data_IF_923976893072
#
_entry.id   IF_923976893072
#
_cell.length_a   1.000
_cell.length_b   1.000
_cell.length_c   1.000
_cell.angle_alpha   90.00
_cell.angle_beta   90.00
_cell.angle_gamma   90.00
#
_symmetry.space_group_name_H-M   'P 1'
#
loop_
_entity.id
_entity.type
_entity.pdbx_description
1 polymer ?
#
# COMPACT_ATOMS: atom_id res chain seq x y z
N UNK A 1 1.40 0.82 22.61
CA UNK A 1 1.37 1.37 23.45
C UNK A 1 0.85 2.94 23.44
N UNK A 2 0.09 3.11 23.67
CA UNK A 2 -1.05 4.35 23.30
C UNK A 2 -0.03 5.58 23.62
N UNK A 3 -0.11 6.46 22.40
CA UNK A 3 0.24 8.19 22.39
C UNK A 3 -0.99 8.56 23.42
N UNK A 4 -1.14 9.09 24.72
CA UNK A 4 -1.88 9.15 25.61
C UNK A 4 -2.36 10.74 25.73
N UNK A 5 -3.29 11.36 24.71
CA UNK A 5 -3.66 11.90 24.37
C UNK A 5 -4.47 12.82 25.29
N UNK A 6 -3.67 13.43 26.41
CA UNK A 6 -4.60 13.50 27.89
C UNK A 6 -6.11 14.42 27.76
N UNK A 7 -6.63 15.52 26.31
CA UNK A 7 -7.70 15.75 26.34
C UNK A 7 -8.51 15.02 25.78
N UNK A 8 -8.45 13.90 24.84
CA UNK A 8 -9.05 12.87 24.28
C UNK A 8 -9.16 11.73 25.73
N UNK A 9 -7.93 11.71 26.26
CA UNK A 9 -8.05 10.36 27.39
C UNK A 9 -9.23 11.05 28.40
N UNK A 10 -9.51 12.27 28.81
CA UNK A 10 -10.36 12.84 30.13
C UNK A 10 -11.83 13.00 28.86
N UNK A 11 -12.04 13.38 27.40
CA UNK A 11 -13.04 13.09 26.87
C UNK A 11 -13.96 11.73 26.96
N UNK A 12 -13.32 10.89 26.24
CA UNK A 12 -13.45 9.30 26.71
C UNK A 12 -13.60 9.04 27.93
N UNK A 13 -12.57 9.46 28.80
CA UNK A 13 -13.59 8.93 30.23
C UNK A 13 -14.71 9.55 30.62
N UNK A 14 -14.97 11.12 29.73
CA UNK A 14 -16.05 11.51 30.35
C UNK A 14 -17.42 10.90 29.67
N UNK A 15 -16.63 10.26 28.83
CA UNK A 15 -18.02 9.66 27.66
C UNK A 15 -18.81 7.91 28.40
N UNK A 16 -17.51 7.50 28.99
CA UNK A 16 -17.81 6.28 29.45
C UNK A 16 -18.02 6.25 31.23
N UNK A 17 -18.05 7.74 31.52
CA UNK A 17 -19.00 7.80 33.16
C UNK A 17 -19.95 8.13 32.69
N UNK A 18 -20.95 6.84 32.48
CA UNK A 18 -22.87 7.04 33.18
C UNK A 18 -23.39 8.02 33.95
N UNK A 19 -23.71 9.07 33.94
CA UNK A 19 -25.84 8.56 33.83
C UNK A 19 -26.43 10.04 33.87
N UNK A 20 -25.47 10.98 33.31
CA UNK A 20 -26.66 11.99 32.90
C UNK A 20 -26.33 13.17 31.65
N UNK A 21 -27.23 12.98 30.33
CA UNK A 21 -26.85 13.65 29.43
C UNK A 21 -26.66 14.96 29.55
N UNK A 22 -27.55 15.86 30.35
CA UNK A 22 -27.31 17.62 30.67
C UNK A 22 -25.71 17.87 30.89
N UNK A 23 -25.20 17.01 31.94
CA UNK A 23 -23.84 17.22 32.39
C UNK A 23 -22.73 17.02 31.24
N UNK A 24 -23.15 16.22 30.50
CA UNK A 24 -22.32 15.62 29.47
C UNK A 24 -21.79 16.60 28.62
N UNK A 25 -23.17 17.20 27.95
CA UNK A 25 -22.98 18.89 26.93
C UNK A 25 -22.07 19.90 27.73
N UNK A 26 -22.54 20.24 29.27
CA UNK A 26 -21.84 21.42 29.83
C UNK A 26 -20.33 21.06 30.21
N UNK A 27 -19.64 19.70 30.18
CA UNK A 27 -18.77 19.49 30.53
C UNK A 27 -17.87 19.39 28.88
N UNK A 28 -18.11 18.70 28.17
CA UNK A 28 -17.86 19.04 26.64
C UNK A 28 -17.32 20.71 26.83
N UNK A 29 -18.59 21.02 26.75
CA UNK A 29 -18.38 22.65 26.07
C UNK A 29 -17.16 23.56 27.48
N UNK A 30 -17.46 22.88 28.86
CA UNK A 30 -16.27 23.61 29.28
C UNK A 30 -14.56 22.76 29.04
N UNK A 31 -14.57 21.26 28.18
CA UNK A 31 -13.50 21.20 28.08
C UNK A 31 -12.72 21.70 26.64
N UNK A 32 -14.29 22.10 25.57
CA UNK A 32 -13.51 22.69 24.61
C UNK A 32 -13.39 24.14 24.32
N UNK A 33 -14.17 25.26 25.68
CA UNK A 33 -13.80 26.13 25.98
C UNK A 33 -12.56 27.07 26.13
N UNK A 34 -11.61 26.47 26.86
CA UNK A 34 -10.10 26.66 26.69
C UNK A 34 -9.06 26.88 25.72
N UNK A 35 -9.90 25.23 24.80
CA UNK A 35 -9.05 25.44 23.50
C UNK A 35 -9.48 26.18 22.48
N UNK A 36 -9.30 27.26 22.14
CA UNK A 36 -9.54 27.63 20.61
C UNK A 36 -9.84 26.89 19.63
N UNK A 37 -11.17 27.02 18.72
CA UNK A 37 -11.31 26.54 17.75
C UNK A 37 -10.01 25.77 16.42
N UNK A 38 -9.09 26.56 16.76
CA UNK A 38 -8.04 26.60 15.60
C UNK A 38 -6.66 25.26 16.73
N UNK A 39 -6.97 24.97 17.81
CA UNK A 39 -5.82 24.20 18.35
C UNK A 39 -6.53 22.67 18.34
N UNK A 40 -7.88 22.76 18.04
CA UNK A 40 -8.62 21.60 18.74
C UNK A 40 -8.81 20.66 17.20
N UNK A 41 -8.77 21.21 16.21
CA UNK A 41 -8.66 20.78 14.59
C UNK A 41 -7.53 21.31 13.37
N UNK A 42 -7.03 20.08 13.11
CA UNK A 42 -5.87 20.27 12.02
C UNK A 42 -6.43 21.58 11.16
N UNK A 43 -5.86 22.71 11.46
CA UNK A 43 -5.86 23.82 10.52
C UNK A 43 -6.02 23.40 9.12
N UNK A 44 -5.18 22.52 8.49
CA UNK A 44 -5.86 21.92 7.12
C UNK A 44 -7.45 21.67 6.97
N UNK A 45 -8.02 20.99 7.95
CA UNK A 45 -9.84 21.12 7.42
C UNK A 45 -10.26 22.43 7.18
N UNK A 46 -9.42 24.29 7.57
CA UNK A 46 -10.00 25.08 7.08
C UNK A 46 -9.70 25.65 5.56
N UNK A 47 -7.89 25.01 4.98
CA UNK A 47 -8.13 25.36 3.64
C UNK A 47 -9.26 25.19 2.24
N UNK A 48 -9.60 26.34 1.75
CA UNK A 48 -10.46 26.67 1.05
C UNK A 48 -10.32 25.52 -0.19
N UNK A 49 -9.35 25.14 -0.63
CA UNK A 49 -8.89 24.11 -1.37
C UNK A 49 -9.02 22.52 -1.11
N UNK A 50 -9.23 22.31 0.38
CA UNK A 50 -9.67 20.91 1.07
C UNK A 50 -10.67 20.20 1.53
N UNK A 51 -10.76 19.51 0.26
CA UNK A 51 -11.95 18.67 0.14
C UNK A 51 -12.37 17.55 0.71
N UNK A 52 -12.89 17.00 2.06
CA UNK A 52 -12.08 16.01 2.80
C UNK A 52 -12.44 14.66 2.13
N UNK A 53 -13.77 14.52 1.47
CA UNK A 53 -14.16 13.40 0.63
C UNK A 53 -12.94 13.25 -0.27
N UNK A 54 -12.57 13.91 -1.02
CA UNK A 54 -12.33 14.76 -2.36
C UNK A 54 -10.67 13.99 -2.12
N UNK A 55 -9.82 14.40 -0.86
CA UNK A 55 -8.60 14.38 -0.55
C UNK A 55 -8.59 13.43 0.36
N UNK A 56 -9.25 12.19 0.51
CA UNK A 56 -8.68 11.19 1.35
C UNK A 56 -9.42 9.76 0.60
N UNK A 57 -8.17 9.87 -0.89
CA UNK A 57 -8.87 8.89 -1.60
C UNK A 57 -8.41 7.43 -0.91
N UNK A 58 -9.16 6.63 -1.64
CA UNK A 58 -8.90 4.88 -0.97
C UNK A 58 -8.27 4.61 -0.48
N UNK A 59 -7.92 3.95 0.44
CA UNK A 59 -7.01 3.12 0.62
C UNK A 59 -7.11 1.92 0.53
N UNK A 60 -6.10 1.40 -0.62
CA UNK A 60 -5.56 -0.10 -1.26
C UNK A 60 -5.68 -1.16 -0.17
N UNK A 61 -5.01 -0.89 0.73
CA UNK A 61 -4.49 -1.57 1.87
C UNK A 61 -5.78 -2.02 2.71
N UNK A 62 -5.98 -1.12 3.15
CA UNK A 62 -7.49 -1.06 4.07
C UNK A 62 -8.76 -1.49 3.26
N UNK A 63 -8.97 -1.15 2.27
CA UNK A 63 -10.21 -1.23 1.78
C UNK A 63 -10.35 -2.66 0.97
N UNK A 64 -9.25 -2.86 -0.13
CA UNK A 64 -9.43 -3.96 -0.62
C UNK A 64 -8.57 -4.83 0.02
N UNK A 65 -7.26 -4.99 0.36
CA UNK A 65 -6.06 -6.38 1.03
C UNK A 65 -6.98 -6.30 2.46
N UNK A 66 -7.11 -5.91 3.30
CA UNK A 66 -7.73 -5.64 5.05
C UNK A 66 -9.10 -5.76 5.30
N UNK A 67 -9.85 -5.76 3.62
CA UNK A 67 -11.36 -5.14 3.60
C UNK A 67 -12.00 -6.44 2.87
N UNK A 68 -12.04 -6.52 1.92
CA UNK A 68 -12.65 -7.77 0.28
C UNK A 68 -12.06 -8.36 0.30
N UNK A 69 -10.77 -8.61 0.34
CA UNK A 69 -10.33 -9.72 -0.08
C UNK A 69 -10.07 -10.89 2.05
N UNK A 70 -9.86 -9.69 2.59
CA UNK A 70 -9.47 -10.14 3.45
C UNK A 70 -11.02 -11.11 4.25
N UNK A 71 -12.23 -10.90 4.12
CA UNK A 71 -13.60 -10.90 4.48
C UNK A 71 -14.03 -11.62 3.66
N UNK A 72 -13.44 -12.22 2.40
CA UNK A 72 -14.16 -13.41 1.81
C UNK A 72 -12.89 -14.19 2.06
N UNK A 73 -11.84 -14.46 2.21
CA UNK A 73 -10.93 -15.40 2.58
C UNK A 73 -11.32 -16.29 3.62
N UNK A 74 -11.72 -15.32 4.39
CA UNK A 74 -12.23 -15.54 5.94
C UNK A 74 -13.31 -16.39 5.98
N UNK A 75 -14.10 -15.83 5.07
CA UNK A 75 -15.69 -16.67 4.69
C UNK A 75 -15.38 -18.00 4.09
N UNK A 76 -14.52 -17.83 3.41
CA UNK A 76 -14.08 -19.58 2.44
C UNK A 76 -13.48 -20.52 3.52
N UNK A 77 -12.78 -19.82 4.32
CA UNK A 77 -11.75 -20.66 4.90
C UNK A 77 -12.74 -21.16 6.09
N UNK A 78 -13.48 -20.30 6.99
CA UNK A 78 -14.54 -20.43 7.63
C UNK A 78 -15.40 -22.05 6.78
N UNK A 79 -15.39 -21.75 6.14
CA UNK A 79 -16.54 -22.83 5.64
C UNK A 79 -16.12 -23.96 5.30
N UNK A 80 -14.85 -24.49 5.36
CA UNK A 80 -13.97 -25.22 4.94
C UNK A 80 -14.21 -26.40 6.09
N UNK A 81 -13.83 -27.76 5.73
CA UNK A 81 -13.68 -28.53 6.82
C UNK A 81 -12.21 -28.95 7.52
N UNK A 82 -11.63 -29.34 8.35
CA UNK A 82 -10.48 -29.56 8.95
C UNK A 82 -9.75 -30.64 7.69
N UNK A 83 -10.12 -31.65 7.36
CA UNK A 83 -9.57 -32.44 6.07
C UNK A 83 -9.10 -31.19 5.17
N UNK A 84 -10.23 -30.76 4.66
CA UNK A 84 -9.83 -29.64 3.32
C UNK A 84 -8.77 -28.71 3.52
N UNK A 85 -8.95 -28.05 4.85
CA UNK A 85 -7.81 -27.32 5.30
C UNK A 85 -6.09 -27.94 5.09
N UNK A 86 -6.42 -29.11 5.52
CA UNK A 86 -5.10 -30.18 5.12
C UNK A 86 -4.62 -30.10 3.66
N UNK A 87 -5.76 -30.21 2.43
CA UNK A 87 -5.37 -29.94 1.71
C UNK A 87 -5.07 -28.33 0.73
N UNK A 88 -5.83 -27.57 1.55
CA UNK A 88 -5.66 -26.26 0.97
C UNK A 88 -3.87 -25.81 1.41
N UNK A 89 -3.27 -26.76 2.88
CA UNK A 89 -2.05 -26.60 3.32
C UNK A 89 -0.59 -26.78 1.94
N UNK A 90 -1.59 -28.14 1.59
CA UNK A 90 -0.88 -29.20 1.07
C UNK A 90 -0.62 -28.12 -0.30
N UNK A 91 -1.60 -27.95 -1.18
CA UNK A 91 -1.76 -27.21 -2.27
C UNK A 91 -1.39 -25.48 -2.46
N UNK A 92 -1.03 -25.00 -1.17
CA UNK A 92 -0.40 -23.97 -0.98
C UNK A 92 1.31 -24.11 -0.69
N UNK A 93 1.82 -25.44 -0.46
CA UNK A 93 3.06 -25.84 -0.31
C UNK A 93 3.41 -26.55 -1.68
N UNK A 94 2.67 -26.94 -2.72
CA UNK A 94 2.87 -27.24 -3.63
C UNK A 94 2.69 -26.33 -4.88
N UNK A 95 2.22 -25.20 -4.56
CA UNK A 95 2.03 -24.24 -5.56
C UNK A 95 3.29 -23.82 -6.59
N UNK A 96 3.28 -23.19 -7.54
CA UNK A 96 4.86 -22.82 -8.24
C UNK A 96 4.92 -21.05 -7.77
N UNK A 97 5.85 -20.69 -6.88
CA UNK A 97 5.88 -19.39 -6.60
C UNK A 97 7.14 -18.36 -7.23
N UNK A 98 7.42 -19.38 -8.64
CA UNK A 98 8.59 -18.78 -9.37
C UNK A 98 8.37 -17.29 -9.88
N UNK A 99 7.32 -17.19 -10.63
CA UNK A 99 6.41 -15.89 -10.98
C UNK A 99 5.54 -15.20 -10.09
N UNK A 100 5.71 -15.62 -8.85
CA UNK A 100 5.52 -14.22 -7.69
C UNK A 100 6.37 -13.60 -6.49
N UNK A 101 7.80 -13.73 -7.17
CA UNK A 101 8.84 -13.06 -6.72
C UNK A 101 8.32 -13.02 -5.19
N UNK A 102 8.37 -13.93 -4.87
CA UNK A 102 8.97 -14.30 -3.47
C UNK A 102 9.63 -15.91 -3.06
N UNK A 103 10.17 -16.23 -1.51
CA UNK A 103 11.23 -17.20 -1.81
C UNK A 103 10.07 -18.74 -1.53
N UNK A 104 9.05 -18.23 -0.49
CA UNK A 104 8.27 -19.46 -0.60
C UNK A 104 6.86 -19.18 0.12
N UNK A 105 5.84 -19.94 0.31
CA UNK A 105 4.42 -19.50 0.69
C UNK A 105 4.47 -20.14 2.01
N UNK A 106 4.78 -19.53 3.35
CA UNK A 106 4.11 -20.69 4.35
C UNK A 106 2.98 -20.79 4.79
N UNK A 107 2.71 -21.76 3.83
CA UNK A 107 0.88 -22.42 3.88
C UNK A 107 0.83 -22.65 5.46
N UNK A 108 1.01 -23.51 6.49
CA UNK A 108 1.17 -23.23 7.72
C UNK A 108 0.42 -22.23 8.11
N UNK A 109 1.08 -21.02 8.10
CA UNK A 109 0.81 -19.77 8.83
C UNK A 109 -0.53 -19.17 7.66
N UNK A 110 -0.82 -19.64 6.92
CA UNK A 110 -1.91 -18.91 5.76
C UNK A 110 -3.19 -19.34 6.63
N UNK A 111 -3.16 -21.37 6.99
CA UNK A 111 -4.42 -22.16 7.34
C UNK A 111 -4.39 -22.07 8.33
N UNK A 112 -3.73 -21.60 9.90
CA UNK A 112 -3.44 -21.29 10.89
C UNK A 112 -4.21 -20.01 11.55
N UNK A 113 -3.73 -18.76 10.42
CA UNK A 113 -4.17 -17.67 10.70
C UNK A 113 -4.88 -16.86 10.26
N UNK A 114 -5.68 -17.39 9.58
CA UNK A 114 -6.36 -16.82 7.95
C UNK A 114 -7.30 -15.29 8.49
N UNK A 115 -7.81 -15.21 9.90
CA UNK A 115 -8.09 -14.11 10.79
C UNK A 115 -7.29 -13.46 10.97
N UNK A 116 -6.11 -13.19 10.91
CA UNK A 116 -4.89 -12.37 11.33
C UNK A 116 -3.84 -11.75 10.77
N UNK A 117 -4.17 -12.59 9.50
CA UNK A 117 -2.84 -11.88 8.12
C UNK A 117 -2.95 -10.45 7.72
N UNK A 118 -1.53 -10.07 7.28
CA UNK A 118 -1.84 -8.90 7.02
C UNK A 118 -1.68 -8.22 5.58
N UNK A 119 -1.86 -7.19 5.03
CA UNK A 119 -1.74 -6.98 3.79
C UNK A 119 -1.20 -7.70 2.72
N UNK A 120 0.06 -8.12 2.42
CA UNK A 120 1.01 -9.01 2.05
C UNK A 120 0.83 -10.60 1.61
N UNK A 121 -0.25 -11.35 2.94
CA UNK A 121 -0.45 -12.48 2.64
C UNK A 121 -1.98 -12.41 2.08
N UNK A 122 -2.79 -11.73 1.80
CA UNK A 122 -4.21 -11.12 1.12
C UNK A 122 -3.33 -11.14 -0.20
N UNK A 123 -2.29 -9.93 -0.73
CA UNK A 123 -1.91 -10.47 -2.11
C UNK A 123 -1.49 -11.64 -2.83
N UNK A 124 -0.96 -12.45 -1.91
CA UNK A 124 -0.45 -13.51 -2.25
C UNK A 124 -2.12 -14.28 -2.17
N UNK A 125 -2.52 -14.11 -1.17
CA UNK A 125 -4.18 -15.28 -1.58
C UNK A 125 -4.44 -14.79 -2.87
N UNK A 126 -4.95 -13.67 -3.10
CA UNK A 126 -5.72 -12.70 -4.16
C UNK A 126 -4.88 -13.59 -5.92
N UNK A 127 -3.57 -13.56 -5.43
CA UNK A 127 -2.61 -14.28 -6.83
C UNK A 127 -2.88 -15.89 -6.82
N UNK A 128 -2.84 -16.64 -5.72
CA UNK A 128 -2.95 -18.00 -5.73
C UNK A 128 -4.38 -18.88 -6.08
N UNK A 129 -5.39 -17.81 -5.32
CA UNK A 129 -6.72 -18.49 -5.27
C UNK A 129 -7.02 -19.22 -6.48
N UNK A 130 -7.25 -19.24 -7.23
CA UNK A 130 -7.21 -19.87 -8.79
C UNK A 130 -6.58 -21.52 -8.80
N UNK A 131 -5.24 -21.41 -8.32
CA UNK A 131 -4.80 -23.01 -8.05
C UNK A 131 -5.15 -23.51 -6.94
N UNK A 132 -5.13 -22.84 -5.90
CA UNK A 132 -4.93 -23.42 -4.27
C UNK A 132 -6.24 -24.07 -3.80
N UNK A 133 -7.33 -22.76 -4.27
CA UNK A 133 -8.45 -22.87 -3.42
C UNK A 133 -9.91 -23.33 -4.39
N UNK A 134 -9.52 -23.27 -5.72
CA UNK A 134 -10.73 -23.07 -6.88
C UNK A 134 -11.31 -24.53 -6.59
N UNK A 135 -10.45 -25.83 -6.12
CA UNK A 135 -10.92 -26.96 -6.17
C UNK A 135 -12.00 -27.15 -4.98
N UNK A 136 -11.87 -26.34 -4.40
CA UNK A 136 -13.37 -26.59 -2.78
C UNK A 136 -14.27 -25.32 -3.44
N UNK A 137 -14.02 -24.84 -4.63
CA UNK A 137 -15.16 -23.90 -4.80
C UNK A 137 -16.52 -24.63 -5.54
N UNK A 138 -17.84 -24.11 -5.18
CA UNK A 138 -18.57 -24.17 -5.98
C UNK A 138 -18.40 -23.14 -7.73
N UNK A 139 -19.14 -23.19 -8.72
CA UNK A 139 -19.61 -22.59 -9.22
C UNK A 139 -19.70 -21.01 -9.43
N UNK A 140 -20.78 -20.36 -8.47
CA UNK A 140 -20.93 -19.14 -8.14
C UNK A 140 -19.40 -18.90 -7.57
N UNK A 141 -18.73 -19.61 -6.62
CA UNK A 141 -18.13 -18.73 -5.75
C UNK A 141 -16.67 -18.64 -6.33
N UNK A 142 -17.02 -19.12 -7.89
CA UNK A 142 -15.83 -19.54 -8.48
C UNK A 142 -15.42 -18.04 -9.60
N UNK A 143 -16.79 -17.85 -9.86
CA UNK A 143 -16.87 -16.44 -10.22
C UNK A 143 -16.91 -15.19 -9.95
N UNK A 144 -17.00 -15.35 -8.76
CA UNK A 144 -16.83 -14.41 -7.40
C UNK A 144 -15.75 -14.21 -7.68
N UNK A 145 -14.83 -15.23 -7.50
CA UNK A 145 -13.16 -15.16 -6.74
C UNK A 145 -12.98 -14.61 -8.14
N UNK A 146 -12.84 -15.14 -9.46
CA UNK A 146 -12.34 -14.49 -10.53
C UNK A 146 -12.50 -13.09 -11.14
N UNK A 147 -13.87 -12.43 -10.78
CA UNK A 147 -13.91 -11.18 -10.60
C UNK A 147 -13.12 -10.23 -9.68
N UNK A 148 -13.19 -10.78 -8.52
CA UNK A 148 -12.22 -10.22 -7.01
C UNK A 148 -10.88 -10.53 -8.07
N UNK A 149 -9.90 -11.43 -8.82
CA UNK A 149 -8.95 -11.45 -9.20
C UNK A 149 -8.89 -10.62 -10.22
N UNK A 150 -9.58 -10.24 -11.31
CA UNK A 150 -9.83 -9.23 -12.16
C UNK A 150 -9.69 -7.82 -11.71
N UNK A 151 -11.09 -7.31 -10.57
CA UNK A 151 -10.50 -6.55 -10.26
C UNK A 151 -9.46 -6.08 -9.03
N UNK A 152 -8.28 -7.14 -9.00
CA UNK A 152 -7.16 -7.29 -8.06
C UNK A 152 -5.61 -6.81 -8.82
N UNK A 153 -6.24 -7.27 -10.74
CA UNK A 153 -5.04 -6.23 -11.48
C UNK A 153 -5.05 -5.25 -11.66
N UNK A 154 -6.27 -4.55 -11.89
CA UNK A 154 -6.75 -3.03 -12.12
C UNK A 154 -6.22 -2.78 -11.28
N UNK A 155 -6.49 -2.87 -9.87
CA UNK A 155 -6.37 -1.81 -8.43
C UNK A 155 -4.58 -2.17 -8.24
N UNK A 156 -4.33 -3.39 -8.13
CA UNK A 156 -2.40 -3.31 -8.26
C UNK A 156 -1.55 -3.00 -9.56
N UNK A 157 -2.11 -2.33 -10.70
CA UNK A 157 -1.85 -1.79 -11.92
C UNK A 157 -0.89 -0.65 -11.43
N UNK A 158 0.36 -0.55 -11.32
CA UNK A 158 1.33 0.80 -11.77
C UNK A 158 1.14 1.51 -12.64
N UNK A 159 0.95 1.25 -13.92
CA UNK A 159 1.06 2.10 -15.08
C UNK A 159 -0.53 1.89 -15.98
N UNK A 160 -0.69 2.89 -16.54
CA UNK A 160 -2.01 3.67 -16.95
C UNK A 160 -2.27 3.88 -18.44
N UNK A 161 -2.14 3.35 -19.41
CA UNK A 161 -1.50 4.15 -20.79
C UNK A 161 -2.86 4.46 -21.22
N UNK A 162 -3.89 4.54 -21.06
CA UNK A 162 -5.00 5.17 -21.04
C UNK A 162 -5.86 4.89 -20.02
N UNK A 163 -6.34 6.28 -19.74
CA UNK A 163 -7.33 6.45 -18.16
C UNK A 163 -8.40 6.26 -18.69
N UNK A 164 -9.33 7.20 -20.06
CA UNK A 164 -10.57 6.79 -19.77
C UNK A 164 -10.75 5.08 -20.14
N UNK A 165 -10.02 4.91 -21.03
CA UNK A 165 -10.22 2.81 -21.15
C UNK A 165 -10.31 2.47 -19.65
N UNK A 166 -9.15 2.47 -19.06
CA UNK A 166 -9.13 2.00 -17.93
C UNK A 166 -10.22 2.22 -16.94
N UNK A 167 -10.81 3.25 -16.73
CA UNK A 167 -11.69 3.71 -16.07
C UNK A 167 -13.05 3.27 -16.62
N UNK A 168 -13.09 2.92 -17.44
CA UNK A 168 -14.52 2.38 -17.79
C UNK A 168 -14.20 0.49 -17.61
N UNK A 169 -13.41 0.19 -17.95
CA UNK A 169 -13.05 -1.23 -17.54
C UNK A 169 -12.85 -1.70 -15.97
N UNK A 170 -12.54 -0.71 -15.03
CA UNK A 170 -12.35 -0.47 -14.04
C UNK A 170 -13.98 -0.89 -13.48
N UNK A 171 -14.41 0.56 -13.26
CA UNK A 171 -15.85 0.15 -13.66
C UNK A 171 -17.10 -0.61 -13.84
N UNK A 172 -16.33 -1.65 -14.77
CA UNK A 172 -17.26 -2.52 -15.58
C UNK A 172 -16.85 -3.91 -14.43
N UNK A 173 -15.33 -4.11 -13.88
CA UNK A 173 -14.97 -4.94 -13.46
C UNK A 173 -15.28 -5.06 -11.59
N UNK A 174 -15.93 -3.62 -11.02
CA UNK A 174 -16.09 -3.32 -10.06
C UNK A 174 -17.29 -3.55 -10.19
N UNK A 175 -18.35 -3.30 -10.82
CA UNK A 175 -20.03 -3.89 -10.98
C UNK A 175 -19.88 -5.40 -11.06
N UNK A 176 -19.32 -5.98 -11.80
CA UNK A 176 -19.14 -7.34 -12.17
C UNK A 176 -18.85 -7.94 -10.65
N UNK A 177 -17.99 -7.59 -10.37
CA UNK A 177 -17.02 -8.21 -9.16
C UNK A 177 -18.30 -8.11 -7.90
N UNK A 178 -19.22 -6.56 -7.71
CA UNK A 178 -20.19 -6.77 -7.01
C UNK A 178 -21.22 -7.16 -7.05
N UNK A 179 -21.72 -7.73 -8.25
CA UNK A 179 -22.90 -8.22 -8.63
C UNK A 179 -22.76 -9.66 -8.43
N UNK A 180 -21.45 -10.34 -8.50
CA UNK A 180 -21.49 -12.03 -8.01
C UNK A 180 -21.54 -12.22 -6.46
N UNK A 181 -21.15 -10.79 -5.87
CA UNK A 181 -20.81 -11.16 -4.14
C UNK A 181 -22.36 -10.86 -3.31
N UNK A 182 -23.28 -9.66 -4.10
CA UNK A 182 -24.76 -9.77 -3.47
C UNK A 182 -25.05 -11.36 -3.83
N UNK A 183 -25.19 -11.56 -5.31
CA UNK A 183 -26.27 -13.22 -5.50
C UNK A 183 -25.37 -13.90 -4.75
N UNK A 184 -24.33 -14.20 -4.04
CA UNK A 184 -23.68 -15.05 -3.45
C UNK A 184 -24.33 -14.76 -1.93
N UNK A 185 -24.20 -13.62 -1.36
CA UNK A 185 -24.58 -13.53 0.26
C UNK A 185 -24.88 -11.69 0.29
N UNK A 186 -26.37 -11.55 0.16
CA UNK A 186 -26.20 -10.56 0.67
C UNK A 186 -26.12 -9.38 1.83
N UNK A 187 -25.41 -10.48 2.29
CA UNK A 187 -24.51 -9.40 3.72
C UNK A 187 -23.41 -8.39 3.36
N UNK A 188 -22.91 -8.68 2.65
CA UNK A 188 -22.04 -7.60 2.30
C UNK A 188 -21.83 -6.14 1.34
N UNK A 189 -23.62 -6.07 1.60
CA UNK A 189 -24.12 -4.51 1.70
C UNK A 189 -23.71 -3.76 3.02
N UNK A 190 -23.52 -4.46 4.24
CA UNK A 190 -23.57 -3.98 4.92
C UNK A 190 -22.13 -4.05 5.65
N UNK A 191 -21.22 -3.77 4.56
CA UNK A 191 -19.78 -3.70 4.79
C UNK A 191 -19.03 -2.59 3.83
N UNK A 192 -19.00 -1.43 4.77
CA UNK A 192 -18.69 -0.08 4.01
C UNK A 192 -17.41 -0.35 3.05
N UNK A 193 -16.35 -1.00 3.36
CA UNK A 193 -15.13 -1.45 2.06
C UNK A 193 -15.70 -1.84 1.30
N UNK A 194 -16.80 -2.70 0.74
CA UNK A 194 -17.53 -3.10 -0.52
C UNK A 194 -18.18 -1.87 -1.16
N UNK A 195 -18.75 -1.17 -0.25
CA UNK A 195 -18.89 0.19 -1.15
C UNK A 195 -18.13 1.02 -1.40
N UNK A 196 -17.19 1.00 -0.09
CA UNK A 196 -15.43 1.97 -0.90
C UNK A 196 -15.43 1.51 -2.49
N UNK A 197 -15.47 0.51 -2.65
CA UNK A 197 -14.87 -0.01 -4.23
C UNK A 197 -15.03 1.04 -5.78
N UNK A 198 -16.53 1.38 -5.41
CA UNK A 198 -16.98 2.66 -5.90
C UNK A 198 -16.92 3.98 -6.14
N UNK A 199 -15.60 3.89 -5.47
CA UNK A 199 -14.90 5.49 -5.52
C UNK A 199 -13.65 4.51 -6.01
N UNK A 200 -13.25 3.63 -6.41
CA UNK A 200 -11.72 3.74 -7.61
C UNK A 200 -11.31 4.68 -8.25
N UNK A 201 -12.67 4.85 -9.19
CA UNK A 201 -12.68 5.52 -10.43
C UNK A 201 -12.25 6.63 -10.52
N UNK A 202 -12.89 7.41 -9.16
CA UNK A 202 -12.65 9.24 -9.02
C UNK A 202 -11.21 9.33 -8.20
N UNK A 203 -11.13 8.71 -7.36
CA UNK A 203 -9.85 8.62 -6.73
C UNK A 203 -8.49 8.20 -7.77
N UNK A 204 -8.49 7.59 -9.00
CA UNK A 204 -7.70 7.22 -9.46
C UNK A 204 -7.62 8.62 -10.82
N UNK A 205 -8.85 8.34 -11.45
CA UNK A 205 -8.76 9.72 -12.23
C UNK A 205 -8.40 10.99 -11.77
N UNK A 206 -8.06 11.15 -10.60
CA UNK A 206 -8.15 12.34 -9.69
C UNK A 206 -6.35 12.26 -9.71
N UNK A 207 -5.90 11.22 -8.74
CA UNK A 207 -4.65 10.51 -8.31
C UNK A 207 -3.58 9.89 -9.29
N UNK A 208 -3.64 9.52 -10.24
CA UNK A 208 -3.39 8.10 -10.78
C UNK A 208 -3.64 6.87 -10.01
N UNK A 209 -2.88 5.95 -10.52
CA UNK A 209 -3.08 4.50 -10.38
C UNK A 209 -3.29 4.48 -8.65
N UNK A 210 -3.73 3.60 -8.22
CA UNK A 210 -4.32 3.47 -6.94
C UNK A 210 -2.57 3.03 -6.12
N UNK A 211 -1.84 2.70 -6.42
CA UNK A 211 -0.39 2.67 -5.56
C UNK A 211 0.27 3.76 -5.85
N UNK A 212 -0.14 4.95 -6.22
CA UNK A 212 0.34 6.04 -5.78
C UNK A 212 0.00 7.00 -4.63
N UNK A 213 -1.15 6.76 -4.01
CA UNK A 213 -1.83 6.78 -2.69
C UNK A 213 -2.13 6.10 -1.88
N UNK A 214 -1.73 4.45 -2.27
CA UNK A 214 -1.79 3.77 -0.80
C UNK A 214 -0.84 4.26 0.18
N UNK A 215 -2.08 4.25 1.40
CA UNK A 215 -0.91 4.40 2.42
C UNK A 215 -0.19 3.65 3.09
N UNK A 216 0.58 2.64 2.94
CA UNK A 216 1.45 1.57 2.90
C UNK A 216 2.97 2.40 3.37
N UNK A 217 2.98 3.53 2.07
CA UNK A 217 3.78 4.35 2.33
C UNK A 217 3.71 5.05 4.18
N UNK A 218 2.95 5.77 4.06
CA UNK A 218 2.24 6.43 5.92
C UNK A 218 2.43 5.54 6.61
N UNK A 219 1.81 4.33 6.50
CA UNK A 219 1.92 3.32 7.31
C UNK A 219 3.16 3.03 8.09
N UNK A 220 4.21 2.60 6.80
CA UNK A 220 5.98 2.83 7.22
C UNK A 220 6.28 3.44 7.97
N UNK A 221 6.04 4.61 8.27
CA UNK A 221 6.48 5.78 9.03
C UNK A 221 5.90 4.95 10.29
N UNK A 222 4.53 4.62 10.96
CA UNK A 222 4.81 4.19 12.03
C UNK A 222 5.76 3.03 12.83
N UNK A 223 6.35 2.59 11.59
CA UNK A 223 7.52 1.63 12.58
C UNK A 223 8.88 2.63 12.98
N UNK A 224 8.76 3.97 12.37
CA UNK A 224 10.09 5.15 12.56
C UNK A 224 10.03 5.72 13.97
N UNK A 225 8.27 5.88 13.99
CA UNK A 225 7.60 6.70 15.03
C UNK A 225 7.58 5.48 16.23
N UNK A 226 7.62 4.43 16.11
CA UNK A 226 7.94 3.17 17.58
C UNK A 226 9.64 2.78 17.60
N UNK A 227 10.45 3.27 16.61
CA UNK A 227 12.00 3.24 17.09
C UNK A 227 12.31 4.22 17.78
N UNK A 228 11.49 5.82 17.27
CA UNK A 228 11.92 6.68 18.31
C UNK A 228 11.31 6.73 19.48
N UNK A 229 10.26 6.24 19.85
CA UNK A 229 9.48 5.95 20.68
C UNK A 229 10.66 5.10 21.93
N UNK A 230 11.07 4.20 21.68
CA UNK A 230 12.18 2.92 21.60
C UNK A 230 13.19 3.36 22.22
N UNK A 231 13.41 4.70 21.47
CA UNK A 231 14.69 5.24 21.96
C UNK A 231 15.14 6.26 22.84
N UNK A 232 13.68 6.99 23.18
CA UNK A 232 13.97 8.20 23.62
C UNK A 232 14.33 7.81 25.24
N UNK A 233 14.09 8.42 26.12
CA UNK A 233 14.26 8.22 27.77
C UNK A 233 13.10 7.89 28.32
N UNK A 234 12.01 7.73 27.41
CA UNK A 234 10.46 7.28 28.05
C UNK A 234 10.06 7.91 29.23
N UNK A 235 10.37 9.30 29.66
CA UNK A 235 10.11 10.43 30.92
C UNK A 235 8.82 10.91 30.09
N UNK A 236 9.25 11.52 29.13
CA UNK A 236 7.69 12.40 28.08
C UNK A 236 7.91 12.12 26.48
N UNK A 237 7.11 10.52 25.97
CA UNK A 237 7.81 10.82 25.15
C UNK A 237 6.81 11.20 23.80
N UNK A 238 5.81 11.94 24.30
CA UNK A 238 5.05 13.12 23.47
C UNK A 238 6.03 14.38 22.79
N UNK A 239 7.09 14.76 24.07
CA UNK A 239 7.33 15.74 23.81
C UNK A 239 8.62 15.32 22.92
N UNK A 240 9.35 14.35 23.56
CA UNK A 240 10.90 13.67 23.22
C UNK A 240 10.34 13.44 21.28
N UNK A 241 9.19 12.87 20.97
CA UNK A 241 8.62 12.77 20.15
C UNK A 241 8.82 14.02 19.14
N UNK A 242 7.70 14.97 19.50
CA UNK A 242 7.52 16.14 18.93
C UNK A 242 9.23 17.06 18.88
N UNK A 243 9.49 17.26 19.51
CA UNK A 243 11.47 17.79 19.39
C UNK A 243 12.13 17.15 18.31
N UNK A 244 11.97 15.40 17.93
CA UNK A 244 12.49 15.02 17.10
C UNK A 244 12.05 14.83 15.83
N UNK A 245 10.76 15.34 15.73
CA UNK A 245 9.86 15.51 14.67
C UNK A 245 10.16 17.07 13.90
N UNK A 246 10.13 17.95 15.04
CA UNK A 246 10.42 19.42 14.69
C UNK A 246 11.83 19.84 13.98
N UNK A 247 12.87 18.88 14.98
CA UNK A 247 14.39 19.07 14.56
C UNK A 247 14.25 18.40 12.87
N UNK A 248 13.88 17.27 12.77
CA UNK A 248 13.97 16.79 11.24
C UNK A 248 12.86 17.94 10.36
N UNK A 249 12.07 18.30 10.48
CA UNK A 249 11.34 19.26 9.52
C UNK A 249 12.24 20.54 9.39
N UNK A 250 13.12 21.27 10.74
CA UNK A 250 13.72 22.26 10.41
C UNK A 250 15.01 21.96 9.79
N UNK A 251 15.64 20.89 9.89
CA UNK A 251 16.59 20.32 9.00
C UNK A 251 16.25 20.01 7.45
N UNK A 252 15.31 19.48 7.16
CA UNK A 252 14.85 19.53 5.73
C UNK A 252 14.46 20.82 5.21
N UNK A 253 14.15 22.10 5.90
CA UNK A 253 13.61 23.04 5.88
C UNK A 253 15.56 24.13 5.29
N UNK A 254 16.45 23.59 6.23
CA UNK A 254 17.17 24.27 6.02
C UNK A 254 18.28 23.88 5.08
N UNK A 255 18.64 22.75 4.78
CA UNK A 255 18.87 21.68 3.52
C UNK A 255 17.97 21.95 2.57
N UNK A 256 17.25 22.01 2.29
CA UNK A 256 16.32 22.68 1.01
C UNK A 256 15.95 23.67 0.40
N UNK A 257 17.23 25.07 1.26
CA UNK A 257 17.15 26.14 0.84
C UNK A 257 15.94 27.14 1.30
N UNK A 258 14.49 26.69 2.10
CA UNK A 258 13.60 27.39 2.27
C UNK A 258 13.71 28.57 2.55
N UNK A 259 12.96 29.74 2.20
CA UNK A 259 13.06 30.84 2.78
C UNK A 259 12.67 30.81 4.24
N UNK A 260 13.19 31.37 5.14
CA UNK A 260 12.71 31.39 6.73
C UNK A 260 12.54 32.63 7.33
N UNK A 261 12.10 32.60 8.04
CA UNK A 261 11.63 34.27 8.23
C UNK A 261 12.74 33.85 10.03
N UNK A 262 12.81 35.03 10.88
CA UNK A 262 14.04 34.76 11.79
C UNK A 262 12.88 35.82 12.87
N UNK A 263 11.73 35.66 13.65
CA UNK A 263 10.98 36.20 14.59
C UNK A 263 11.45 36.89 15.42
N UNK A 264 12.96 36.73 15.54
CA UNK A 264 14.01 38.12 17.07
C UNK A 264 14.51 39.15 16.18
N UNK A 265 14.49 38.85 15.02
CA UNK A 265 15.05 39.87 13.98
C UNK A 265 14.11 40.61 13.24
N UNK A 266 13.46 39.70 12.93
CA UNK A 266 11.82 40.22 12.00
C UNK A 266 12.49 40.47 10.48
N UNK A 267 13.30 39.61 10.33
CA UNK A 267 13.97 39.38 8.81
C UNK A 267 13.62 37.90 8.32
N UNK A 268 13.47 38.07 6.95
CA UNK A 268 13.73 36.83 6.11
C UNK A 268 15.07 36.30 6.06
N UNK A 269 15.46 34.86 6.30
CA UNK A 269 16.62 34.35 5.87
C UNK A 269 16.70 33.06 4.96
N UNK A 270 18.08 32.74 4.71
CA UNK A 270 18.43 31.70 3.83
C UNK A 270 19.26 30.89 4.52
N UNK A 271 19.56 29.62 4.27
CA UNK A 271 20.92 28.99 4.88
C UNK A 271 21.99 29.44 4.20
N UNK A 272 22.97 29.36 4.45
CA UNK A 272 24.25 29.76 3.46
C UNK A 272 24.11 28.67 2.38
N UNK A 273 25.17 28.62 1.54
CA UNK A 273 25.00 27.99 0.22
C UNK A 273 26.01 26.89 1.17
N UNK A 274 27.42 27.01 1.90
CA UNK A 274 27.62 25.91 2.54
C UNK A 274 26.66 24.82 3.80
N UNK A 275 25.63 25.26 3.78
CA UNK A 275 25.04 24.37 4.31
C UNK A 275 24.24 23.72 3.25
N UNK A 276 23.29 24.41 2.18
CA UNK A 276 23.14 23.35 1.27
C UNK A 276 23.97 22.78 0.68
N UNK A 277 24.96 22.57 0.44
CA UNK A 277 26.35 21.74 -0.21
C UNK A 277 26.61 20.58 0.81
N UNK A 278 26.35 20.85 2.09
CA UNK A 278 26.37 19.85 2.72
C UNK A 278 25.28 18.68 2.27
N UNK A 279 24.24 18.83 1.65
CA UNK A 279 22.97 17.95 1.36
C UNK A 279 22.91 17.54 0.19
N UNK A 280 23.82 18.83 -0.90
CA UNK A 280 23.61 18.56 -2.05
C UNK A 280 24.74 17.46 -2.76
N UNK A 281 25.89 17.69 -1.82
CA UNK A 281 27.30 17.12 -2.41
C UNK A 281 27.18 15.78 -1.39
N UNK A 282 26.50 15.22 -0.66
CA UNK A 282 26.54 14.32 0.62
C UNK A 282 25.96 13.58 0.05
N UNK A 283 25.49 12.29 -0.54
CA UNK A 283 24.67 10.99 -0.75
C UNK A 283 24.14 10.42 0.79
N UNK A 284 25.25 10.33 1.66
CA UNK A 284 24.72 9.31 2.67
C UNK A 284 23.64 10.58 3.32
N UNK A 285 23.75 12.12 3.80
CA UNK A 285 22.85 12.81 4.20
C UNK A 285 21.64 12.94 3.23
N UNK A 286 21.48 13.05 2.01
CA UNK A 286 20.36 12.61 1.14
C UNK A 286 19.51 11.30 1.55
N UNK A 287 20.56 10.28 1.51
CA UNK A 287 19.50 9.09 1.58
C UNK A 287 18.84 9.07 2.95
N UNK A 288 19.77 9.76 3.76
CA UNK A 288 18.94 9.65 5.41
C UNK A 288 18.15 10.24 5.99
N UNK A 289 18.06 11.55 5.28
CA UNK A 289 16.51 11.77 4.97
C UNK A 289 15.55 11.81 3.68
N UNK A 290 15.75 10.84 3.29
CA UNK A 290 14.92 9.91 2.22
C UNK A 290 15.01 10.50 0.84
N UNK A 291 16.18 11.44 0.76
CA UNK A 291 16.23 11.65 -0.88
C UNK A 291 17.25 11.01 -1.80
N UNK A 292 17.30 10.76 -3.11
CA UNK A 292 18.34 10.12 -3.52
C UNK A 292 18.27 10.63 -5.04
N UNK A 293 19.27 11.65 -4.57
CA UNK A 293 19.46 12.61 -6.35
C UNK A 293 19.84 11.34 -7.73
N UNK A 294 21.36 10.63 -7.06
CA UNK A 294 21.48 9.34 -7.60
C UNK A 294 20.40 8.87 -8.19
N UNK A 295 18.99 8.43 -7.38
CA UNK A 295 18.03 7.45 -7.76
C UNK A 295 17.27 8.37 -8.71
N UNK A 296 17.07 9.35 -8.62
CA UNK A 296 15.97 10.34 -9.44
C UNK A 296 16.50 10.16 -11.28
N UNK A 297 18.54 10.42 -11.27
CA UNK A 297 18.70 10.95 -11.90
C UNK A 297 19.22 9.26 -13.32
N UNK A 298 19.32 8.35 -12.44
CA UNK A 298 19.23 7.17 -12.80
C UNK A 298 17.92 6.61 -14.01
N UNK A 299 17.84 6.89 -15.57
CA UNK A 299 17.01 6.53 -16.09
C UNK A 299 17.29 4.88 -16.36
N UNK A 300 17.32 4.60 -15.83
CA UNK A 300 16.86 2.41 -15.54
C UNK A 300 15.62 2.45 -15.84
N UNK A 301 15.12 2.23 -17.18
CA UNK A 301 13.97 2.13 -17.84
C UNK A 301 14.04 0.30 -17.11
N UNK A 302 13.52 0.48 -15.71
CA UNK A 302 12.38 -1.07 -15.26
C UNK A 302 11.29 -1.30 -16.81
N UNK A 303 11.15 -3.09 -17.12
CA UNK A 303 11.92 -3.80 -16.55
C UNK A 303 13.26 -4.01 -17.69
N UNK A 304 14.67 -4.45 -16.61
CA UNK A 304 15.71 -4.33 -17.39
C UNK A 304 16.88 -5.85 -17.16
N UNK A 305 16.63 -6.18 -18.56
CA UNK A 305 17.90 -7.89 -17.87
C UNK A 305 19.11 -7.31 -17.07
N UNK A 306 19.60 -8.24 -15.82
CA UNK A 306 20.44 -8.78 -15.13
C UNK A 306 21.35 -9.05 -16.53
N UNK A 307 22.82 -7.97 -16.74
CA UNK A 307 24.05 -8.95 -17.89
C UNK A 307 24.69 -9.58 -16.57
N UNK A 308 24.36 -10.83 -16.26
CA UNK A 308 24.95 -11.73 -15.55
C UNK A 308 24.77 -13.37 -16.67
N UNK A 309 25.95 -13.83 -16.79
CA UNK A 309 25.28 -14.97 -17.79
C UNK A 309 24.94 -16.02 -17.25
N UNK A 310 24.18 -16.90 -18.26
CA UNK A 310 23.00 -17.41 -18.01
C UNK A 310 23.77 -18.83 -17.94
N UNK A 311 23.63 -19.51 -16.62
CA UNK A 311 24.57 -21.10 -16.24
C UNK A 311 23.92 -22.24 -17.37
N UNK A 312 24.56 -22.68 -18.23
CA UNK A 312 24.29 -23.73 -19.18
C UNK A 312 23.19 -24.54 -18.16
N UNK A 313 23.31 -25.21 -17.06
CA UNK A 313 22.35 -26.20 -16.70
C UNK A 313 21.24 -25.32 -16.36
N UNK A 314 20.85 -24.17 -16.61
CA UNK A 314 19.42 -23.07 -15.87
C UNK A 314 18.96 -22.85 -17.49
N UNK A 315 19.29 -22.96 -18.66
CA UNK A 315 19.00 -22.56 -19.74
C UNK A 315 17.30 -23.78 -19.82
N UNK A 316 16.52 -23.11 -20.26
CA UNK A 316 15.49 -23.56 -20.48
C UNK A 316 14.66 -23.34 -21.91
N UNK A 317 14.20 -24.32 -22.01
CA UNK A 317 13.32 -24.14 -23.78
C UNK A 317 12.19 -23.10 -23.45
N UNK A 318 11.97 -21.87 -24.71
CA UNK A 318 11.58 -20.72 -24.90
C UNK A 318 9.83 -22.06 -24.46
N UNK A 319 9.40 -21.74 -23.26
CA UNK A 319 7.47 -22.22 -23.02
C UNK A 319 6.58 -22.00 -24.65
N UNK A 320 5.84 -22.88 -25.14
CA UNK A 320 5.22 -23.76 -26.11
C UNK A 320 3.96 -21.91 -26.35
N UNK A 321 3.78 -21.59 -25.46
CA UNK A 321 2.92 -20.52 -25.61
C UNK A 321 3.24 -19.55 -26.33
N UNK A 322 4.92 -19.07 -26.17
CA UNK A 322 5.20 -18.19 -26.83
C UNK A 322 5.34 -18.44 -28.46
N UNK A 323 4.67 -19.51 -28.67
CA UNK A 323 4.44 -19.87 -30.76
C UNK A 323 3.35 -18.63 -30.80
N UNK A 324 2.58 -18.43 -30.05
CA UNK A 324 1.19 -17.53 -30.49
C UNK A 324 1.65 -16.03 -31.16
N UNK A 325 3.24 -15.44 -30.79
CA UNK A 325 3.62 -14.62 -31.14
C UNK A 325 4.50 -14.31 -32.21
N UNK A 326 4.19 -14.77 -33.64
CA UNK A 326 4.66 -14.67 -34.81
C UNK A 326 5.73 -13.70 -35.08
N UNK A 327 7.30 -14.41 -35.37
CA UNK A 327 8.24 -13.13 -35.79
C UNK A 327 8.42 -12.67 -34.98
N UNK A 328 8.90 -13.33 -32.97
CA UNK A 328 9.33 -13.03 -31.96
C UNK A 328 10.50 -13.40 -31.54
N UNK A 329 11.38 -13.22 -31.41
CA UNK A 329 12.37 -14.05 -30.65
C UNK A 329 12.96 -13.83 -29.42
N UNK A 330 12.72 -14.90 -28.90
CA UNK A 330 12.40 -14.51 -27.06
C UNK A 330 13.91 -15.15 -26.67
N UNK A 331 14.76 -14.15 -25.80
CA UNK A 331 15.55 -14.62 -25.45
C UNK A 331 15.50 -14.92 -24.08
N UNK A 332 15.96 -16.06 -23.48
CA UNK A 332 16.23 -16.36 -21.79
C UNK A 332 17.26 -15.38 -21.32
N UNK A 333 16.99 -15.05 -20.15
CA UNK A 333 17.77 -13.83 -19.01
C UNK A 333 17.87 -14.98 -17.63
N UNK A 334 19.20 -14.21 -17.20
CA UNK A 334 19.01 -14.89 -15.63
C UNK A 334 18.97 -14.08 -14.66
N UNK A 335 18.51 -13.33 -15.11
CA UNK A 335 17.32 -12.57 -13.63
C UNK A 335 16.90 -11.42 -14.98
N UNK A 336 15.41 -10.75 -14.99
CA UNK A 336 15.18 -9.40 -14.96
C UNK A 336 14.56 -8.35 -13.69
N UNK A 337 15.47 -7.37 -13.77
CA UNK A 337 15.40 -6.70 -12.33
C UNK A 337 13.84 -5.63 -13.34
N UNK A 338 12.82 -5.59 -12.41
CA UNK A 338 11.68 -4.75 -11.92
C UNK A 338 11.59 -3.63 -11.57
N UNK A 339 12.65 -3.58 -10.43
CA UNK A 339 12.84 -2.04 -9.71
C UNK A 339 14.51 -2.22 -9.68
N UNK A 340 15.01 -1.61 -8.28
CA UNK A 340 15.85 -1.15 -8.14
C UNK A 340 16.47 -2.53 -6.78
N UNK A 341 14.93 -2.79 -6.40
CA UNK A 341 14.76 -3.89 -5.06
C UNK A 341 14.23 -5.45 -5.73
N UNK A 342 13.70 -5.41 -6.67
CA UNK A 342 13.03 -6.52 -7.22
C UNK A 342 13.31 -7.01 -8.32
N UNK A 343 13.76 -8.45 -8.04
CA UNK A 343 14.41 -9.15 -9.48
C UNK A 343 13.82 -10.65 -9.58
N UNK A 344 13.30 -10.91 -10.41
CA UNK A 344 12.76 -12.18 -11.03
C UNK A 344 14.28 -12.97 -11.67
N UNK A 345 14.32 -13.77 -10.79
CA UNK A 345 15.41 -15.36 -11.29
C UNK A 345 14.87 -16.14 -11.61
N UNK A 346 15.69 -16.77 -12.73
CA UNK A 346 15.29 -17.97 -13.45
C UNK A 346 13.89 -17.88 -14.13
N UNK A 347 13.65 -18.33 -15.21
CA UNK A 347 12.77 -19.01 -16.41
C UNK A 347 12.25 -17.33 -17.04
N UNK A 348 13.37 -16.97 -16.93
CA UNK A 348 12.90 -15.11 -17.29
C UNK A 348 12.90 -14.88 -19.14
N UNK A 349 12.20 -14.32 -19.83
CA UNK A 349 12.52 -14.64 -21.01
C UNK A 349 12.10 -13.08 -21.77
N UNK A 350 12.78 -12.40 -22.24
CA UNK A 350 12.73 -11.07 -22.95
C UNK A 350 12.60 -10.89 -24.59
N UNK A 351 11.60 -10.42 -25.47
CA UNK A 351 11.20 -10.30 -26.40
C UNK A 351 12.27 -9.14 -26.92
N UNK A 352 13.37 -9.85 -27.79
CA UNK A 352 14.47 -9.51 -28.53
C UNK A 352 13.71 -8.26 -29.53
N UNK A 353 14.35 -6.96 -29.86
CA UNK A 353 13.50 -6.34 -30.29
C UNK A 353 13.91 -6.38 -31.96
N UNK A 354 12.77 -6.41 -33.05
CA UNK A 354 13.04 -7.08 -34.47
C UNK A 354 14.27 -6.22 -34.54
N UNK A 355 14.87 -6.89 -35.26
CA UNK A 355 15.89 -6.25 -36.39
C UNK A 355 15.09 -5.50 -37.55
N UNK A 356 14.91 -4.52 -37.51
CA UNK A 356 14.47 -3.60 -38.39
C UNK A 356 15.45 -3.29 -38.97
N UNK A 357 15.55 -4.10 -40.14
CA UNK A 357 16.31 -4.55 -41.38
C UNK A 357 15.36 -2.85 -42.17
N UNK A 358 16.50 -2.10 -42.57
CA UNK A 358 16.04 -0.90 -43.55
C UNK A 358 16.23 -1.63 -44.78
#
# INVERSE_FOLDING_TARGET
MEVIDHINRQLVELVQEQEKPKQKNHMLQRAIEPASSHCLFNPFLKLKGFDGPKDTPIDTLHVFSLGVVKNLTWDFMSSLKKPQRDWVLASWAAVDVTSLNIASIQGKYLVDHFGSLIGKDFKIIVQTAPFVIYQFMNDKQRNMWIALGQLASYIFQTRIHNMQQYLAELRWSINNFLFHVISHSAQWVNKPKFHALKHYPESIERLGSATLFATKKFESFNSILCTALVHSNRLQPGRDLGLNFHNFQALQMLLSNAGLYNHQLNVPFQAFNSVTHLFRDNCLIQKSMGYNLHSMAIDVAFPAPLQLPLPAKEKETPPKYFNQFLNSNFNQVSALCLSQKDVIKRASFVLGAPLVIG
#
